data_IF_033733647132
#
_entry.id   IF_033733647132
#
_cell.length_a   1.000
_cell.length_b   1.000
_cell.length_c   1.000
_cell.angle_alpha   90.00
_cell.angle_beta   90.00
_cell.angle_gamma   90.00
#
_symmetry.space_group_name_H-M   'P 1'
#
loop_
_entity.id
_entity.type
_entity.pdbx_description
1 polymer ?
#
# COMPACT_ATOMS: atom_id res chain seq x y z
N UNK A 1 36.08 -29.02 29.85
CA UNK A 1 36.85 -28.21 28.51
C UNK A 1 36.59 -28.91 26.94
N UNK A 2 35.77 -29.65 26.66
CA UNK A 2 35.91 -30.13 25.21
C UNK A 2 34.95 -30.10 24.53
N UNK A 3 33.84 -29.13 25.42
CA UNK A 3 32.24 -29.03 24.77
C UNK A 3 32.51 -26.96 24.26
N UNK A 4 33.33 -26.94 25.35
CA UNK A 4 33.30 -24.87 24.39
C UNK A 4 33.63 -24.76 22.97
N UNK A 5 34.90 -25.69 22.80
CA UNK A 5 36.08 -25.79 21.82
C UNK A 5 35.29 -25.85 20.73
N UNK A 6 34.16 -27.05 20.96
CA UNK A 6 33.04 -27.16 19.55
C UNK A 6 32.09 -26.18 19.31
N UNK A 7 31.26 -25.68 20.60
CA UNK A 7 30.56 -24.29 20.40
C UNK A 7 31.02 -23.29 19.22
N UNK A 8 32.53 -22.86 19.76
CA UNK A 8 33.55 -21.90 19.00
C UNK A 8 33.64 -21.66 17.63
N UNK A 9 33.56 -23.43 17.08
CA UNK A 9 33.62 -23.95 15.82
C UNK A 9 32.33 -23.64 14.73
N UNK A 10 31.86 -23.73 15.33
CA UNK A 10 29.96 -23.90 14.76
C UNK A 10 29.80 -22.66 14.68
N UNK A 11 30.05 -21.19 15.56
CA UNK A 11 28.87 -20.03 15.79
C UNK A 11 29.75 -19.25 14.45
N UNK A 12 30.93 -19.65 13.53
CA UNK A 12 31.22 -18.62 12.44
C UNK A 12 30.84 -19.17 10.81
N UNK A 13 30.01 -21.07 10.91
CA UNK A 13 29.61 -21.16 9.50
C UNK A 13 27.87 -20.77 9.67
N UNK A 14 27.38 -20.96 10.98
CA UNK A 14 26.10 -20.82 11.09
C UNK A 14 25.15 -19.59 10.67
N UNK A 15 26.27 -18.30 10.90
CA UNK A 15 25.32 -16.90 10.24
C UNK A 15 25.55 -17.34 9.12
N UNK A 16 26.31 -17.67 8.30
CA UNK A 16 26.37 -17.72 6.74
C UNK A 16 25.12 -18.51 6.28
N UNK A 17 25.34 -19.99 7.01
CA UNK A 17 24.25 -20.72 5.99
C UNK A 17 23.21 -20.00 6.63
N UNK A 18 22.95 -19.58 7.75
CA UNK A 18 21.35 -18.80 7.96
C UNK A 18 21.22 -17.32 7.09
N UNK A 19 22.22 -16.94 6.79
CA UNK A 19 22.43 -15.77 5.83
C UNK A 19 21.98 -15.88 4.74
N UNK A 20 22.71 -16.98 3.75
CA UNK A 20 22.20 -17.83 2.30
C UNK A 20 20.63 -18.36 2.78
N UNK A 21 20.05 -19.20 4.10
CA UNK A 21 19.41 -19.92 3.93
C UNK A 21 18.05 -18.62 3.94
N UNK A 22 18.20 -17.63 5.08
CA UNK A 22 17.40 -16.69 5.01
C UNK A 22 16.98 -15.42 3.69
N UNK A 23 18.58 -15.79 2.79
CA UNK A 23 18.13 -14.84 1.56
C UNK A 23 17.42 -15.85 0.56
N UNK A 24 18.07 -17.39 0.27
CA UNK A 24 16.70 -18.20 -0.02
C UNK A 24 15.51 -18.52 0.27
N UNK A 25 15.42 -18.04 1.45
CA UNK A 25 13.92 -18.34 2.22
C UNK A 25 13.04 -16.86 1.84
N UNK A 26 13.72 -15.73 1.97
CA UNK A 26 13.64 -14.36 1.92
C UNK A 26 13.23 -14.53 -0.30
N UNK A 27 13.94 -15.51 -0.68
CA UNK A 27 14.25 -15.29 -2.43
C UNK A 27 12.45 -15.91 -2.85
N UNK A 28 12.73 -16.96 -2.17
CA UNK A 28 11.30 -17.86 -2.00
C UNK A 28 10.15 -17.69 -1.95
N UNK A 29 10.14 -17.15 -0.42
CA UNK A 29 8.70 -16.90 -0.07
C UNK A 29 8.47 -14.93 -0.56
N UNK A 30 9.52 -14.33 -0.96
CA UNK A 30 9.06 -13.67 -2.05
C UNK A 30 8.59 -13.56 -3.46
N UNK A 31 9.35 -15.03 -4.15
CA UNK A 31 8.89 -14.61 -5.15
C UNK A 31 7.70 -15.50 -5.47
N UNK A 32 7.49 -16.81 -4.52
CA UNK A 32 6.21 -17.36 -4.44
C UNK A 32 5.04 -16.92 -3.69
N UNK A 33 5.35 -15.64 -3.25
CA UNK A 33 4.41 -14.49 -2.44
C UNK A 33 3.99 -13.39 -3.76
N UNK A 34 5.34 -13.19 -4.87
CA UNK A 34 5.02 -12.38 -6.00
C UNK A 34 4.85 -13.13 -6.85
N UNK A 35 4.06 -14.22 -6.43
CA UNK A 35 3.31 -14.74 -7.67
C UNK A 35 1.91 -15.52 -7.00
N UNK A 36 1.91 -15.49 -5.86
CA UNK A 36 0.71 -15.96 -5.06
C UNK A 36 -0.25 -14.59 -4.50
N UNK A 37 0.47 -13.41 -3.94
CA UNK A 37 -0.09 -12.50 -3.76
C UNK A 37 0.56 -11.31 -5.36
N UNK A 38 0.12 -12.26 -6.73
CA UNK A 38 0.10 -11.70 -7.40
C UNK A 38 -1.25 -10.57 -7.86
N UNK A 39 -0.78 -9.33 -7.05
CA UNK A 39 -1.93 -8.47 -7.28
C UNK A 39 -2.04 -7.99 -8.11
N UNK A 40 -1.18 -8.34 -9.48
CA UNK A 40 -1.15 -7.69 -11.25
C UNK A 40 -2.27 -8.71 -11.78
N UNK A 41 -2.63 -9.88 -11.72
CA UNK A 41 -3.65 -10.73 -11.47
C UNK A 41 -5.10 -10.34 -11.10
N UNK A 42 -4.77 -9.80 -9.98
CA UNK A 42 -6.64 -9.61 -9.50
C UNK A 42 -7.52 -8.59 -9.62
N UNK A 43 -6.82 -7.42 -10.24
CA UNK A 43 -7.59 -5.95 -10.34
C UNK A 43 -8.39 -6.42 -11.97
N UNK A 44 -8.86 -7.25 -12.46
CA UNK A 44 -9.65 -6.94 -13.69
C UNK A 44 -10.82 -6.34 -13.42
N UNK A 45 -10.60 -5.17 -14.34
CA UNK A 45 -12.48 -4.01 -14.21
C UNK A 45 -13.66 -5.33 -14.50
N UNK A 46 -14.44 -5.55 -13.74
CA UNK A 46 -15.94 -6.00 -14.20
C UNK A 46 -15.95 -5.27 -15.40
N UNK A 47 -16.28 -6.45 -16.85
CA UNK A 47 -16.52 -5.87 -18.05
C UNK A 47 -17.23 -4.46 -18.81
N UNK A 48 -18.03 -4.30 -17.56
CA UNK A 48 -19.05 -3.54 -17.60
C UNK A 48 -18.71 -1.70 -16.63
N UNK A 49 -17.77 -2.12 -16.10
CA UNK A 49 -17.43 -0.68 -15.43
C UNK A 49 -17.37 0.48 -16.14
N UNK A 50 -18.14 1.71 -15.71
CA UNK A 50 -18.46 2.77 -16.22
C UNK A 50 -17.14 3.59 -16.34
N UNK A 51 -16.57 3.65 -17.68
CA UNK A 51 -14.71 4.43 -17.77
C UNK A 51 -15.19 5.80 -17.78
N UNK A 52 -16.28 6.41 -17.07
CA UNK A 52 -16.34 7.61 -16.58
C UNK A 52 -16.85 7.48 -14.90
N UNK A 53 -16.92 6.58 -14.05
CA UNK A 53 -17.04 7.03 -12.95
C UNK A 53 -16.08 7.87 -11.62
N UNK A 54 -14.81 8.07 -12.67
CA UNK A 54 -13.89 8.55 -11.85
C UNK A 54 -14.31 9.97 -11.61
N UNK A 55 -15.24 10.82 -12.04
CA UNK A 55 -15.10 11.99 -12.62
C UNK A 55 -15.68 12.45 -10.71
N UNK A 56 -16.04 11.80 -10.22
CA UNK A 56 -17.15 12.97 -9.13
C UNK A 56 -16.28 12.44 -7.75
N UNK A 57 -15.78 13.80 -7.44
CA UNK A 57 -15.50 13.73 -5.86
C UNK A 57 -16.58 13.68 -4.67
N UNK A 58 -17.11 13.02 -5.04
CA UNK A 58 -18.52 12.40 -4.25
C UNK A 58 -18.19 12.26 -2.79
N UNK A 59 -19.31 12.42 -1.69
CA UNK A 59 -18.91 12.35 -0.40
C UNK A 59 -18.53 10.57 -0.63
N UNK A 60 -17.69 10.07 0.28
CA UNK A 60 -17.48 8.71 0.94
C UNK A 60 -18.97 8.23 1.60
N UNK A 61 -20.00 7.01 1.13
CA UNK A 61 -20.74 6.49 2.02
C UNK A 61 -19.91 5.62 3.04
N UNK A 62 -20.88 5.28 3.91
CA UNK A 62 -20.35 4.09 5.16
C UNK A 62 -20.11 2.87 5.11
N UNK A 63 -20.33 2.36 3.50
CA UNK A 63 -19.25 1.18 3.17
C UNK A 63 -18.55 1.13 2.74
N UNK A 64 -17.77 1.98 2.37
CA UNK A 64 -16.99 2.67 1.41
C UNK A 64 -15.85 3.17 2.86
N UNK A 65 -16.47 3.84 3.84
CA UNK A 65 -15.44 3.77 4.85
C UNK A 65 -15.20 2.89 5.58
N UNK A 66 -16.11 1.89 5.73
CA UNK A 66 -15.52 0.84 6.64
C UNK A 66 -14.40 -0.46 5.70
N UNK A 67 -14.80 -0.41 4.31
CA UNK A 67 -14.22 -0.86 3.35
C UNK A 67 -12.97 -0.52 3.57
N UNK A 68 -12.46 0.70 3.48
CA UNK A 68 -10.93 1.65 3.35
C UNK A 68 -10.27 1.14 4.90
N UNK A 69 -11.20 1.68 5.73
CA UNK A 69 -10.86 1.21 7.13
C UNK A 69 -10.22 -0.29 7.68
N UNK A 70 -10.76 -1.33 6.85
CA UNK A 70 -10.84 -2.71 6.96
C UNK A 70 -8.93 -2.77 6.08
N UNK A 71 -9.14 -2.41 4.62
CA UNK A 71 -8.19 -2.90 4.11
C UNK A 71 -6.84 -2.32 4.80
N UNK A 72 -6.58 -0.90 5.23
CA UNK A 72 -5.63 -0.34 5.76
C UNK A 72 -5.20 -0.73 7.33
N UNK A 73 -6.07 -0.81 8.10
CA UNK A 73 -5.95 -1.44 9.08
C UNK A 73 -5.81 -2.89 9.72
N UNK A 74 -5.99 -3.83 8.49
CA UNK A 74 -5.45 -5.25 8.48
C UNK A 74 -4.50 -4.96 7.74
N UNK A 75 -4.19 -4.73 6.64
CA UNK A 75 -2.40 -4.43 6.08
C UNK A 75 -1.67 -3.92 6.99
N UNK A 76 -2.15 -2.76 7.81
CA UNK A 76 -0.47 -2.42 8.75
C UNK A 76 -0.29 -3.43 10.10
N UNK A 77 -1.61 -3.98 10.40
CA UNK A 77 -1.82 -4.60 11.74
C UNK A 77 -1.77 -6.41 11.84
N UNK A 78 -1.26 -6.46 10.71
CA UNK A 78 -1.67 -8.37 10.43
C UNK A 78 0.07 -8.77 9.30
N UNK A 79 0.50 -9.53 10.17
CA UNK A 79 2.12 -10.14 9.41
C UNK A 79 1.33 -11.03 8.43
N UNK A 80 2.25 -11.34 7.30
CA UNK A 80 2.35 -11.62 6.24
C UNK A 80 1.75 -12.94 5.83
N UNK A 81 2.09 -13.96 7.11
CA UNK A 81 1.34 -15.16 7.47
C UNK A 81 -0.23 -15.56 7.68
N UNK A 82 -0.48 -14.01 8.29
CA UNK A 82 -1.94 -13.91 8.63
C UNK A 82 -2.96 -13.07 7.59
N UNK A 83 -1.89 -12.49 7.13
CA UNK A 83 -2.60 -12.13 5.54
C UNK A 83 -3.32 -13.16 4.54
N UNK A 84 -2.42 -14.04 4.35
CA UNK A 84 -2.90 -15.16 3.68
C UNK A 84 -4.64 -15.53 3.67
N UNK A 85 -4.94 -15.89 4.84
CA UNK A 85 -6.31 -16.35 5.01
C UNK A 85 -7.49 -15.12 4.88
N UNK A 86 -6.99 -13.64 4.97
CA UNK A 86 -7.92 -12.71 4.83
C UNK A 86 -7.70 -11.75 2.95
N UNK A 87 -7.06 -12.90 2.61
CA UNK A 87 -6.95 -12.20 1.48
C UNK A 87 -7.93 -12.40 0.21
N UNK A 88 -8.93 -12.92 0.19
CA UNK A 88 -10.06 -13.05 -0.89
C UNK A 88 -11.07 -11.94 -0.15
N UNK A 89 -10.99 -11.62 1.13
CA UNK A 89 -12.04 -10.71 1.75
C UNK A 89 -11.19 -9.17 1.75
N UNK A 90 -9.96 -9.13 1.95
CA UNK A 90 -9.04 -7.84 1.40
C UNK A 90 -9.43 -7.63 -0.15
N UNK A 91 -9.12 -8.61 -1.25
CA UNK A 91 -9.44 -8.26 -2.50
C UNK A 91 -11.19 -7.89 -2.52
N UNK A 92 -11.91 -8.74 -2.06
CA UNK A 92 -13.58 -8.22 -2.35
C UNK A 92 -13.95 -6.54 -1.65
N UNK A 93 -12.99 -6.14 -0.86
CA UNK A 93 -13.58 -4.91 0.01
C UNK A 93 -12.50 -4.18 -0.34
N UNK A 94 -11.97 -4.38 -1.21
CA UNK A 94 -10.85 -3.81 -2.20
C UNK A 94 -11.24 -3.44 -3.22
N UNK A 95 -11.87 -4.42 -3.99
CA UNK A 95 -13.21 -3.87 -5.28
C UNK A 95 -14.01 -3.14 -5.42
N UNK A 96 -14.96 -3.61 -4.13
CA UNK A 96 -15.76 -2.57 -3.14
C UNK A 96 -15.25 -1.27 -2.85
N UNK A 97 -14.20 -0.75 -3.41
CA UNK A 97 -14.02 0.81 -3.11
C UNK A 97 -12.90 0.95 -4.49
N UNK A 98 -12.72 0.12 -5.33
CA UNK A 98 -11.74 0.60 -7.13
C UNK A 98 -12.49 1.67 -7.66
N UNK A 99 -13.65 2.08 -7.65
CA UNK A 99 -14.45 3.06 -7.64
C UNK A 99 -14.07 4.59 -7.15
N UNK A 100 -13.97 4.36 -5.77
CA UNK A 100 -13.75 5.77 -5.53
C UNK A 100 -12.12 6.77 -5.67
N UNK A 101 -12.73 7.35 -5.93
CA UNK A 101 -11.69 8.52 -6.09
C UNK A 101 -10.37 8.77 -5.25
N UNK A 102 -9.11 8.62 -5.69
CA UNK A 102 -7.55 8.28 -4.83
C UNK A 102 -7.56 9.37 -3.69
N UNK A 103 -8.20 10.51 -4.15
CA UNK A 103 -7.97 11.80 -3.04
C UNK A 103 -8.74 11.59 -2.19
N UNK A 104 -10.38 11.02 -2.53
CA UNK A 104 -11.40 10.76 -1.40
C UNK A 104 -10.61 9.53 -0.47
N UNK A 105 -10.02 8.75 -1.06
CA UNK A 105 -9.12 7.59 -0.37
C UNK A 105 -8.29 8.12 0.69
N UNK A 106 -7.28 9.13 0.70
CA UNK A 106 -6.62 9.67 1.35
C UNK A 106 -6.84 10.24 1.91
N UNK A 107 -7.92 11.22 1.62
CA UNK A 107 -8.60 12.80 2.65
C UNK A 107 -9.32 11.55 4.26
N UNK A 108 -10.08 10.63 3.50
CA UNK A 108 -10.28 9.79 4.72
C UNK A 108 -9.50 9.23 5.66
N UNK A 109 -8.23 8.39 5.10
CA UNK A 109 -7.18 7.44 5.38
C UNK A 109 -6.33 8.84 6.53
N UNK A 110 -6.14 10.05 5.85
CA UNK A 110 -5.37 10.46 6.32
C UNK A 110 -6.37 11.59 7.97
N UNK A 111 -7.28 11.93 7.68
CA UNK A 111 -8.42 12.56 8.74
C UNK A 111 -8.76 11.83 9.81
N UNK A 112 -8.61 10.18 9.67
CA UNK A 112 -8.84 9.25 10.89
C UNK A 112 -7.59 9.25 11.69
N UNK A 113 -7.47 9.64 12.38
CA UNK A 113 -6.24 9.15 13.48
C UNK A 113 -5.48 8.26 13.37
N UNK A 114 -6.38 6.59 13.66
CA UNK A 114 -5.51 5.26 13.65
C UNK A 114 -5.42 4.87 12.10
N UNK A 115 -6.10 5.50 11.22
CA UNK A 115 -5.52 5.07 9.45
C UNK A 115 -4.55 5.69 9.21
N UNK A 116 -4.36 6.96 9.93
CA UNK A 116 -3.24 7.52 9.10
C UNK A 116 -1.69 6.63 10.12
N UNK A 117 -2.19 6.36 11.49
CA UNK A 117 -0.84 5.79 12.27
C UNK A 117 -0.78 4.30 11.17
N UNK A 118 -1.74 3.92 11.22
CA UNK A 118 -1.89 2.35 10.66
C UNK A 118 -0.81 2.60 9.09
N UNK A 119 -0.93 3.77 8.36
CA UNK A 119 -0.62 3.97 6.78
C UNK A 119 1.06 4.49 7.27
N UNK A 120 0.89 5.45 8.33
CA UNK A 120 2.29 5.47 8.99
C UNK A 120 3.56 4.33 9.17
N UNK A 121 2.75 3.24 9.89
CA UNK A 121 3.40 2.20 10.32
C UNK A 121 3.72 1.14 8.65
N UNK A 122 2.63 1.18 7.83
CA UNK A 122 2.87 0.32 6.76
C UNK A 122 4.17 0.66 5.85
N UNK A 123 3.77 2.24 5.73
CA UNK A 123 5.15 3.09 5.44
C UNK A 123 6.24 2.64 5.75
N UNK A 124 6.49 2.60 6.93
CA UNK A 124 8.15 2.01 7.78
C UNK A 124 8.16 0.82 8.26
N UNK A 125 7.31 0.15 7.70
CA UNK A 125 7.03 -1.48 7.71
C UNK A 125 8.32 -2.20 7.12
N UNK A 126 9.12 -2.98 8.01
CA UNK A 126 10.35 -3.65 8.02
C UNK A 126 10.12 -4.77 6.28
N UNK A 127 8.49 -4.71 5.93
CA UNK A 127 8.45 -6.05 5.05
C UNK A 127 8.00 -4.71 3.98
N UNK A 128 9.31 -4.69 2.90
CA UNK A 128 8.96 -3.51 1.55
C UNK A 128 8.09 -4.19 0.83
N UNK A 129 8.30 -5.58 0.40
CA UNK A 129 6.77 -5.49 -0.38
C UNK A 129 5.30 -5.18 -0.50
N UNK A 130 5.11 -5.46 1.07
CA UNK A 130 3.56 -5.15 1.45
C UNK A 130 3.37 -3.42 1.11
N UNK A 131 4.31 -2.86 1.49
CA UNK A 131 4.12 -1.12 1.45
C UNK A 131 4.62 -0.95 -0.35
N UNK A 132 5.20 -1.56 -1.40
CA UNK A 132 4.96 -1.75 -2.81
C UNK A 132 4.08 -2.61 -3.35
N UNK A 133 3.07 -2.64 -2.65
CA UNK A 133 1.87 -3.89 -3.39
C UNK A 133 1.24 -2.75 -3.07
N UNK A 134 0.65 -2.07 -2.04
CA UNK A 134 -0.26 -1.18 -1.51
C UNK A 134 0.19 0.36 -2.65
N UNK A 135 1.20 0.64 -2.37
CA UNK A 135 1.67 2.21 -3.85
C UNK A 135 1.82 1.71 -4.73
N UNK A 136 1.45 0.60 -5.07
CA UNK A 136 1.81 0.56 -6.80
C UNK A 136 0.17 0.30 -7.23
N UNK A 137 -0.67 -0.18 -6.67
CA UNK A 137 -2.37 -0.18 -6.46
C UNK A 137 -2.80 0.80 -6.57
N UNK A 138 -2.44 1.73 -5.61
CA UNK A 138 -2.90 3.37 -5.69
C UNK A 138 -2.17 4.25 -6.79
N UNK A 139 -0.76 3.33 -7.14
CA UNK A 139 -0.02 4.31 -8.14
C UNK A 139 -1.10 3.93 -9.15
N UNK A 140 -1.50 3.23 -9.75
CA UNK A 140 -2.09 3.12 -11.04
C UNK A 140 -3.83 3.84 -10.87
N UNK A 141 -4.14 3.53 -10.00
CA UNK A 141 -5.25 4.54 -9.23
C UNK A 141 -5.00 6.50 -9.93
N UNK A 142 -4.23 6.97 -8.92
CA UNK A 142 -3.76 7.92 -9.63
C UNK A 142 -3.54 8.54 -10.85
N UNK A 143 -2.85 6.63 -11.91
CA UNK A 143 -2.49 7.36 -13.16
C UNK A 143 -3.94 7.36 -13.65
N UNK A 144 -4.86 6.75 -13.88
CA UNK A 144 -6.51 6.96 -14.39
C UNK A 144 -6.92 8.08 -14.00
N UNK A 145 -6.80 8.26 -12.74
CA UNK A 145 -7.20 9.97 -12.37
C UNK A 145 -6.41 10.82 -13.11
N UNK A 146 -5.46 11.02 -13.61
CA UNK A 146 -4.95 11.80 -14.16
C UNK A 146 -4.98 12.46 -15.22
N UNK A 147 -5.61 11.22 -16.20
CA UNK A 147 -6.45 11.09 -17.57
C UNK A 147 -7.33 11.57 -17.93
N UNK A 148 -8.42 11.71 -16.72
CA UNK A 148 -9.88 12.84 -16.47
C UNK A 148 -9.08 13.97 -15.99
N UNK A 149 -7.93 14.67 -16.15
CA UNK A 149 -7.59 15.79 -16.09
C UNK A 149 -8.33 16.35 -14.66
N UNK A 150 -8.69 15.16 -13.48
CA UNK A 150 -8.81 15.79 -12.32
C UNK A 150 -8.21 16.22 -10.64
N UNK A 151 -7.14 15.45 -11.33
CA UNK A 151 -6.02 15.52 -9.89
C UNK A 151 -5.64 16.94 -9.90
N UNK A 152 -5.67 17.72 -10.94
CA UNK A 152 -4.44 19.13 -10.87
C UNK A 152 -5.69 20.22 -10.30
N UNK A 153 -6.77 20.23 -10.78
CA UNK A 153 -8.07 20.87 -10.47
C UNK A 153 -8.32 20.60 -8.64
N UNK A 154 -8.55 19.49 -8.15
CA UNK A 154 -8.83 19.47 -6.70
C UNK A 154 -7.78 19.64 -5.59
N UNK A 155 -6.49 19.46 -6.11
CA UNK A 155 -5.33 19.28 -5.53
C UNK A 155 -5.35 20.42 -4.72
N UNK A 156 -5.03 21.57 -4.73
CA UNK A 156 -5.43 23.23 -3.92
C UNK A 156 -6.78 22.58 -2.51
N UNK A 157 -7.38 21.80 -2.80
CA UNK A 157 -8.69 21.46 -1.69
C UNK A 157 -8.07 20.34 -0.74
N UNK A 158 -7.26 19.72 -1.61
CA UNK A 158 -6.51 18.07 -1.11
C UNK A 158 -5.84 18.47 -0.30
N UNK A 159 -4.94 19.27 -0.52
CA UNK A 159 -3.67 19.55 0.09
C UNK A 159 -4.06 20.85 1.61
N UNK A 160 -5.04 21.52 1.19
CA UNK A 160 -6.41 21.79 2.44
C UNK A 160 -6.29 21.00 4.08
N UNK A 161 -7.44 19.87 2.91
CA UNK A 161 -7.49 18.78 3.82
C UNK A 161 -6.76 18.47 4.29
N UNK A 162 -5.78 18.05 4.11
CA UNK A 162 -4.56 16.74 4.63
C UNK A 162 -3.24 17.60 5.36
N UNK A 163 -3.31 19.12 5.23
CA UNK A 163 -1.93 19.55 5.70
C UNK A 163 -0.86 19.84 4.85
N UNK A 164 -0.76 18.90 3.93
CA UNK A 164 0.36 18.99 2.93
C UNK A 164 0.20 19.91 1.93
N UNK A 165 1.58 20.80 1.72
CA UNK A 165 1.36 21.83 0.78
C UNK A 165 0.97 21.45 -0.75
N UNK A 166 0.33 22.06 -1.63
CA UNK A 166 0.20 22.09 -2.88
C UNK A 166 1.57 22.18 -3.52
N UNK A 167 2.31 22.71 -3.29
CA UNK A 167 3.89 23.18 -4.26
C UNK A 167 4.65 22.19 -3.58
N UNK A 168 4.50 20.94 -2.89
CA UNK A 168 5.43 20.04 -2.19
C UNK A 168 4.83 18.75 -3.76
N UNK A 169 3.54 18.46 -3.45
CA UNK A 169 2.40 17.57 -4.19
C UNK A 169 2.70 17.77 -5.80
N UNK A 170 2.70 18.95 -6.15
CA UNK A 170 2.47 19.56 -7.65
C UNK A 170 3.65 19.52 -8.55
N UNK A 171 5.17 19.11 -8.47
CA UNK A 171 5.89 18.53 -8.92
C UNK A 171 6.00 17.11 -9.30
N UNK A 172 5.37 16.32 -8.68
CA UNK A 172 5.46 14.45 -8.38
C UNK A 172 4.15 14.26 -9.04
N UNK A 173 2.90 15.48 -9.10
CA UNK A 173 2.41 14.66 -10.01
C UNK A 173 2.09 15.12 -11.41
N UNK A 174 2.95 16.42 -11.50
CA UNK A 174 3.63 16.39 -13.08
C UNK A 174 4.54 15.46 -13.65
N UNK A 175 5.64 14.94 -12.51
CA UNK A 175 6.30 13.94 -13.12
C UNK A 175 6.13 12.44 -13.21
N UNK A 176 4.33 12.82 -12.31
CA UNK A 176 3.94 10.88 -12.37
C UNK A 176 4.46 9.92 -11.53
N UNK A 177 5.21 11.06 -10.46
CA UNK A 177 5.83 10.07 -8.99
C UNK A 177 4.85 9.79 -8.20
N UNK A 178 4.03 8.90 -8.49
CA UNK A 178 2.82 8.60 -7.87
C UNK A 178 3.31 7.81 -6.30
N UNK A 179 4.24 7.03 -6.24
CA UNK A 179 4.81 6.54 -5.12
C UNK A 179 5.69 7.68 -4.23
N UNK A 180 6.49 8.49 -4.93
CA UNK A 180 6.56 10.01 -4.35
C UNK A 180 5.70 10.41 -3.53
N UNK A 181 4.62 10.89 -4.37
CA UNK A 181 3.59 11.31 -3.89
C UNK A 181 2.92 10.69 -2.80
N UNK A 182 2.69 9.59 -2.97
CA UNK A 182 2.47 8.56 -1.77
C UNK A 182 2.92 9.11 -0.58
N UNK A 183 4.41 8.72 -1.26
CA UNK A 183 5.23 9.02 0.31
C UNK A 183 5.28 10.54 1.26
N UNK A 184 4.94 11.31 0.02
CA UNK A 184 5.05 12.63 0.92
C UNK A 184 3.82 12.83 1.80
N UNK A 185 2.87 12.57 0.96
CA UNK A 185 1.71 12.53 1.87
C UNK A 185 1.92 11.67 3.22
N UNK A 186 2.15 10.36 3.80
CA UNK A 186 2.38 9.53 4.72
C UNK A 186 3.66 10.53 5.42
N UNK A 187 4.82 10.59 4.82
CA UNK A 187 5.49 11.49 6.05
C UNK A 187 5.10 12.13 6.38
N UNK A 188 4.86 13.53 5.60
CA UNK A 188 4.41 14.77 6.13
C UNK A 188 2.94 15.27 6.47
N UNK A 189 2.09 14.03 6.33
CA UNK A 189 1.17 14.43 7.41
C UNK A 189 1.09 13.79 8.91
#
# INVERSE_FOLDING_TARGET
>A
ECLVSYFKRLGQNFVAMFGALWDLLQVIFCCKLHQELDWDRGWKLPPDAPTNIMDTLEPLNDGERRNIFFVIHTIANTNLLKLWPLETELTEKGDAIDHVHPFRFFEYALSHPLLKEDLKKLSESYVPIVWNSFTGGLSRRFARAKVSDDIAKHLVSFSKTTGVAATTLQPLIDKEDWKGFIQALVSKS
#
